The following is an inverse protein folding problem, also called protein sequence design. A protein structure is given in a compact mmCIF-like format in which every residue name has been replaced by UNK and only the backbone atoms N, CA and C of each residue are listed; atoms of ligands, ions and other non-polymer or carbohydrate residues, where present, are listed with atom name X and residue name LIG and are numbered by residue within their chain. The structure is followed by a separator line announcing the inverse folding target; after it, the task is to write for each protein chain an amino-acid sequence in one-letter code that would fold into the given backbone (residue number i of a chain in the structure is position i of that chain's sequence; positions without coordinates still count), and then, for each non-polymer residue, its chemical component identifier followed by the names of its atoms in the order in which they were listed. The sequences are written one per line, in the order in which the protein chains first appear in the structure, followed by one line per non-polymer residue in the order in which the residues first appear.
data_IF_955489754292
#
_entry.id   IF_955489754292
#
_cell.length_a   1.000
_cell.length_b   1.000
_cell.length_c   1.000
_cell.angle_alpha   90.00
_cell.angle_beta   90.00
_cell.angle_gamma   90.00
#
_symmetry.space_group_name_H-M   'P 1'
#
loop_
_entity.id
_entity.type
_entity.pdbx_description
1 polymer ?
#
# COMPACT_ATOMS: atom_id res chain seq x y z
N UNK A 1 -19.67 17.58 -4.50
CA UNK A 1 -18.62 16.94 -5.06
C UNK A 1 -18.13 15.26 -5.21
N UNK A 2 -17.68 15.00 -6.01
CA UNK A 2 -17.60 13.78 -6.38
C UNK A 2 -15.82 13.88 -6.10
N UNK A 3 -15.16 13.70 -4.95
CA UNK A 3 -13.37 13.72 -5.09
C UNK A 3 -13.41 12.31 -5.78
N UNK A 4 -12.27 12.64 -6.94
CA UNK A 4 -11.76 11.15 -7.11
C UNK A 4 -10.54 10.33 -6.51
N UNK A 5 -11.06 9.16 -5.92
CA UNK A 5 -9.71 8.78 -5.06
C UNK A 5 -8.52 8.82 -5.97
N UNK A 6 -7.54 8.88 -4.69
CA UNK A 6 -6.06 8.67 -5.25
C UNK A 6 -5.64 7.84 -5.38
N UNK A 7 -5.06 7.42 -6.52
CA UNK A 7 -4.88 6.43 -7.18
C UNK A 7 -3.00 6.37 -6.07
N UNK A 8 -3.13 5.31 -5.59
CA UNK A 8 -1.83 4.48 -4.83
C UNK A 8 -1.15 3.49 -4.94
N UNK A 9 -0.16 3.25 -4.60
CA UNK A 9 0.97 2.06 -5.05
C UNK A 9 1.61 1.91 -3.59
N UNK A 10 1.33 0.00 -3.48
CA UNK A 10 1.64 -0.83 -2.23
C UNK A 10 3.59 -1.25 -3.14
N UNK A 11 3.97 -0.36 -2.18
CA UNK A 11 5.45 -0.65 -3.05
C UNK A 11 6.46 -2.24 -2.27
N UNK A 12 6.13 -1.90 -0.96
CA UNK A 12 6.88 -3.00 -0.06
C UNK A 12 6.20 -3.15 1.38
N UNK A 13 6.26 -3.97 1.58
CA UNK A 13 5.75 -4.78 2.74
C UNK A 13 6.93 -5.13 3.77
N UNK A 14 7.34 -4.37 5.03
CA UNK A 14 8.18 -4.63 5.88
C UNK A 14 8.02 -4.92 7.34
N UNK A 15 7.44 -6.63 7.65
CA UNK A 15 6.66 -6.58 8.95
C UNK A 15 5.24 -5.92 9.05
N UNK A 16 5.00 -5.32 10.26
CA UNK A 16 3.90 -4.16 10.39
C UNK A 16 4.10 -3.15 9.25
N UNK A 17 5.14 -2.72 8.74
CA UNK A 17 4.91 -1.30 7.93
C UNK A 17 4.90 -1.77 6.41
N UNK A 18 4.14 -0.83 5.66
CA UNK A 18 3.52 -0.53 4.41
C UNK A 18 3.97 0.31 3.89
N UNK A 19 4.56 0.35 2.74
CA UNK A 19 5.61 1.21 1.91
C UNK A 19 4.62 1.56 0.95
N UNK A 20 4.17 3.02 1.09
CA UNK A 20 3.02 3.36 -0.33
C UNK A 20 3.98 4.57 -0.88
N UNK A 21 3.31 4.51 -2.31
CA UNK A 21 3.90 5.75 -3.01
C UNK A 21 2.52 6.40 -3.49
N UNK A 22 2.43 7.69 -3.26
CA UNK A 22 1.28 8.35 -3.85
C UNK A 22 1.71 9.19 -5.36
N UNK A 23 0.39 9.49 -6.26
CA UNK A 23 1.52 9.76 -7.51
C UNK A 23 1.80 11.24 -7.72
N UNK A 24 1.52 11.99 -6.47
CA UNK A 24 2.09 13.10 -6.39
C UNK A 24 3.17 13.29 -5.48
N UNK A 25 3.90 12.58 -4.86
CA UNK A 25 4.92 12.59 -4.11
C UNK A 25 5.63 11.66 -4.54
N UNK A 26 6.92 12.59 -4.27
CA UNK A 26 8.23 11.63 -5.08
C UNK A 26 8.76 10.53 -3.71
N UNK A 27 8.71 11.33 -2.25
CA UNK A 27 9.26 10.01 -1.46
C UNK A 27 8.16 9.19 -1.31
N UNK A 28 8.45 7.98 -1.10
CA UNK A 28 6.99 6.76 -0.57
C UNK A 28 7.15 7.25 0.89
N UNK A 29 5.78 6.86 1.85
CA UNK A 29 5.41 7.10 2.73
C UNK A 29 5.18 5.45 3.43
N UNK A 30 5.81 5.53 4.55
CA UNK A 30 5.39 4.27 5.28
C UNK A 30 4.38 4.53 6.50
N UNK A 31 3.50 3.32 6.15
CA UNK A 31 2.64 3.42 7.27
C UNK A 31 2.80 2.29 8.08
N UNK A 32 2.00 2.07 9.33
CA UNK A 32 1.72 1.10 9.89
C UNK A 32 0.10 0.03 9.09
N UNK A 33 0.24 -0.98 9.71
CA UNK A 33 -0.73 -2.16 9.18
C UNK A 33 -2.87 -1.76 9.45
N UNK A 34 -2.52 -0.80 10.49
CA UNK A 34 -3.81 -0.32 11.01
C UNK A 34 -4.19 1.29 10.14
N UNK A 35 -3.01 1.33 9.72
CA UNK A 35 -3.33 2.61 8.82
C UNK A 35 -3.47 1.69 7.49
N UNK A 36 -2.74 1.22 7.14
CA UNK A 36 -3.05 0.88 5.68
C UNK A 36 -4.28 -0.01 5.29
N UNK A 37 -4.82 -0.40 6.75
CA UNK A 37 -6.32 -1.51 6.06
C UNK A 37 -7.30 0.09 6.36
N UNK A 38 -7.56 0.39 6.71
CA UNK A 38 -7.74 1.69 6.78
C UNK A 38 -7.91 2.48 5.60
N UNK A 39 -6.90 2.62 5.02
CA UNK A 39 -6.57 3.02 3.08
C UNK A 39 -7.32 2.33 2.44
N UNK A 40 -7.09 1.21 2.80
CA UNK A 40 -7.64 0.17 1.99
C UNK A 40 -9.41 -0.08 1.43
N UNK A 41 -9.98 0.55 2.79
CA UNK A 41 -11.07 0.21 3.04
C UNK A 41 -11.99 1.27 2.96
N UNK A 42 -10.66 2.56 2.61
CA UNK A 42 -11.68 3.92 2.37
C UNK A 42 -11.97 4.35 0.71
N UNK A 43 -12.82 5.30 0.70
CA UNK A 43 -13.45 5.11 -0.81
C UNK A 43 -12.41 6.89 -1.12
N UNK A 44 -11.81 6.90 -0.13
CA UNK A 44 -10.67 8.42 -0.59
C UNK A 44 -9.34 7.69 -1.76
N UNK A 45 -9.01 6.31 -1.46
CA UNK A 45 -7.76 5.76 -2.11
C UNK A 45 -8.03 4.28 -2.65
N UNK A 46 -7.47 4.63 -4.18
CA UNK A 46 -7.65 3.40 -5.18
C UNK A 46 -6.22 2.64 -5.45
N UNK A 47 -5.79 1.61 -4.36
CA UNK A 47 -5.05 1.21 -4.66
C UNK A 47 -4.98 0.15 -6.04
N UNK A 48 -3.70 0.63 -6.95
CA UNK A 48 -3.58 -0.08 -8.24
C UNK A 48 -3.45 -1.47 -7.67
N UNK A 49 -3.87 -2.36 -7.86
CA UNK A 49 -3.86 -4.09 -7.97
C UNK A 49 -2.11 -3.94 -8.72
N UNK A 50 -1.61 -4.29 -8.06
CA UNK A 50 0.08 -4.57 -7.77
C UNK A 50 0.39 -5.69 -7.60
N UNK A 51 0.25 -7.25 -8.26
CA UNK A 51 1.11 -8.25 -7.58
C UNK A 51 2.34 -7.91 -6.55
N UNK A 52 1.57 -7.78 -5.23
CA UNK A 52 2.58 -7.68 -4.63
C UNK A 52 3.41 -9.05 -4.42
N UNK A 53 4.77 -8.82 -4.83
CA UNK A 53 6.15 -9.67 -4.52
C UNK A 53 5.68 -10.12 -3.25
N UNK A 54 5.07 -11.01 -2.89
CA UNK A 54 4.99 -11.66 -1.03
C UNK A 54 6.68 -12.27 -1.45
N UNK A 55 7.85 -12.22 -0.92
CA UNK A 55 8.54 -13.30 -0.67
C UNK A 55 8.15 -13.84 0.30
N UNK A 56 7.60 -14.82 -0.27
CA UNK A 56 7.49 -16.47 0.80
C UNK A 56 8.80 -16.65 0.84
N UNK A 57 8.97 -16.50 1.98
CA UNK A 57 10.46 -17.53 2.39
C UNK A 57 10.17 -18.68 2.71
N UNK A 58 10.20 -19.52 1.54
CA UNK A 58 10.20 -20.92 1.43
C UNK A 58 10.94 -21.66 2.49
N UNK A 59 10.77 -21.78 3.74
CA UNK A 59 11.06 -23.01 3.84
C UNK A 59 10.90 -24.04 3.32
N UNK A 60 11.87 -24.64 2.83
CA UNK A 60 12.25 -25.98 2.36
C UNK A 60 12.74 -27.05 4.31
N UNK A 61 11.88 -28.02 4.60
CA UNK A 61 12.00 -28.90 5.22
C UNK A 61 12.62 -30.29 4.70
#
# INVERSE_FOLDING_TARGET
MKKKPVKVRLIEKNGNSYQIQFPNLKIPVTVDENLYTKMLHSTEYEFSNTHVKVKSHSFSA
#
